data_IF_659872899444
#
_entry.id   IF_659872899444
#
_cell.length_a   1.000
_cell.length_b   1.000
_cell.length_c   1.000
_cell.angle_alpha   90.00
_cell.angle_beta   90.00
_cell.angle_gamma   90.00
#
_symmetry.space_group_name_H-M   'P 1'
#
loop_
_entity.id
_entity.type
_entity.pdbx_description
1 polymer ?
#
# COMPACT_ATOMS: atom_id res chain seq x y z
N UNK A 1 2.73 90.72 5.50
CA UNK A 1 2.92 91.63 4.36
C UNK A 1 3.51 90.17 3.15
N UNK A 2 2.69 90.79 2.01
CA UNK A 2 2.79 89.60 1.12
C UNK A 2 4.18 90.14 0.29
N UNK A 3 3.56 89.13 -1.22
CA UNK A 3 3.93 87.96 -2.01
C UNK A 3 5.69 88.10 -2.70
N UNK A 4 5.84 87.05 -3.56
CA UNK A 4 6.77 86.89 -5.03
C UNK A 4 6.02 85.69 -5.20
N UNK A 5 5.79 85.95 -6.73
CA UNK A 5 5.03 84.58 -7.52
C UNK A 5 6.32 84.24 -8.88
N UNK A 6 7.23 83.18 -8.78
CA UNK A 6 7.74 82.83 -9.49
C UNK A 6 7.10 81.72 -10.33
N UNK A 7 7.56 82.28 -11.92
CA UNK A 7 6.51 81.47 -12.89
C UNK A 7 8.02 80.33 -13.67
N UNK A 8 6.62 79.19 -13.49
CA UNK A 8 7.51 77.76 -14.00
C UNK A 8 7.30 78.17 -15.30
N UNK A 9 8.70 77.37 -15.70
CA UNK A 9 9.09 77.13 -17.09
C UNK A 9 8.62 75.34 -17.60
N UNK A 10 7.87 75.16 -18.31
CA UNK A 10 7.77 73.64 -18.75
C UNK A 10 8.76 73.57 -19.96
N UNK A 11 9.45 72.50 -19.37
CA UNK A 11 10.48 71.61 -20.86
C UNK A 11 9.59 70.54 -21.04
N UNK A 12 9.28 70.61 -22.27
CA UNK A 12 8.60 68.72 -22.90
C UNK A 12 10.32 68.55 -23.28
N UNK A 13 10.19 67.05 -22.38
CA UNK A 13 10.71 66.05 -22.72
C UNK A 13 10.51 65.00 -23.60
N UNK A 14 10.95 64.72 -24.66
CA UNK A 14 10.57 63.99 -25.82
C UNK A 14 11.16 62.53 -25.23
N UNK A 15 10.03 61.36 -24.89
CA UNK A 15 10.67 60.38 -24.85
C UNK A 15 10.58 59.78 -26.29
N UNK A 16 11.51 58.59 -26.26
CA UNK A 16 11.67 57.88 -27.69
C UNK A 16 11.69 56.68 -27.40
N UNK A 17 10.66 56.09 -27.75
CA UNK A 17 10.28 54.55 -27.34
C UNK A 17 11.25 53.98 -28.29
N UNK A 18 12.09 53.22 -27.30
CA UNK A 18 13.29 51.95 -28.01
C UNK A 18 11.98 50.75 -27.57
N UNK A 19 11.61 50.17 -28.71
CA UNK A 19 11.25 48.90 -29.12
C UNK A 19 12.22 47.87 -28.60
N UNK A 20 12.11 47.17 -27.26
CA UNK A 20 12.84 45.95 -26.82
C UNK A 20 11.45 44.70 -27.81
N UNK A 21 11.83 44.02 -28.50
CA UNK A 21 11.49 42.91 -29.02
C UNK A 21 12.36 41.81 -28.90
N UNK A 22 12.17 41.35 -27.58
CA UNK A 22 12.39 39.79 -27.53
C UNK A 22 12.55 39.37 -26.08
N UNK A 23 10.97 39.42 -25.78
CA UNK A 23 10.43 38.08 -24.81
C UNK A 23 10.51 37.23 -25.57
N UNK A 24 10.98 36.13 -25.89
CA UNK A 24 10.84 34.33 -26.03
C UNK A 24 10.07 34.52 -25.17
N UNK A 25 8.45 33.83 -25.37
CA UNK A 25 7.79 32.76 -24.72
C UNK A 25 8.47 31.22 -24.22
N UNK A 26 8.83 31.43 -23.29
CA UNK A 26 9.00 30.32 -23.34
C UNK A 26 7.92 29.68 -22.67
N UNK A 27 7.32 28.63 -24.49
CA UNK A 27 6.57 28.47 -24.19
C UNK A 27 6.31 27.22 -23.10
N UNK A 28 5.51 27.36 -22.32
CA UNK A 28 5.31 25.94 -21.19
C UNK A 28 4.29 25.32 -22.55
N UNK A 29 4.95 24.34 -23.11
CA UNK A 29 4.51 22.86 -23.49
C UNK A 29 3.29 22.47 -22.87
N UNK A 30 1.97 22.84 -23.14
CA UNK A 30 0.98 22.39 -22.61
C UNK A 30 0.98 20.68 -22.89
N UNK A 31 0.88 19.74 -21.60
CA UNK A 31 1.30 18.46 -21.86
C UNK A 31 0.22 17.98 -22.37
N UNK A 32 0.32 17.87 -23.47
CA UNK A 32 -0.75 17.17 -24.34
C UNK A 32 -2.12 16.28 -24.24
N UNK A 33 -3.26 15.88 -23.80
CA UNK A 33 -3.56 15.49 -23.39
C UNK A 33 -3.32 13.67 -23.99
N UNK A 34 -2.90 13.09 -23.36
CA UNK A 34 -2.63 11.35 -23.68
C UNK A 34 -3.82 10.98 -24.87
N UNK A 35 -3.74 10.32 -25.95
CA UNK A 35 -4.81 9.47 -26.55
C UNK A 35 -5.70 8.96 -25.47
N UNK A 36 -6.73 8.31 -25.78
CA UNK A 36 -7.66 7.50 -25.27
C UNK A 36 -7.93 6.27 -26.06
N UNK A 37 -7.23 5.05 -26.06
CA UNK A 37 -7.28 3.91 -26.61
C UNK A 37 -8.50 3.04 -26.05
N UNK A 38 -9.66 2.87 -26.71
CA UNK A 38 -10.55 2.09 -26.10
C UNK A 38 -10.51 0.51 -26.46
N UNK A 39 -11.14 0.01 -25.47
CA UNK A 39 -11.24 -1.50 -25.57
C UNK A 39 -12.71 -1.94 -24.74
N UNK A 40 -13.33 -2.84 -25.56
CA UNK A 40 -13.22 -3.27 -27.16
C UNK A 40 -14.21 -1.79 -27.90
N UNK A 41 -13.61 -1.49 -29.59
CA UNK A 41 -13.85 -0.28 -29.78
C UNK A 41 -12.45 0.04 -30.33
N UNK A 42 -11.50 0.89 -30.78
CA UNK A 42 -10.60 1.19 -31.32
C UNK A 42 -9.28 -0.18 -31.44
N UNK A 43 -9.56 -1.10 -30.19
CA UNK A 43 -9.04 -2.47 -29.82
C UNK A 43 -9.65 -3.60 -29.42
N UNK A 44 -9.40 -4.41 -29.72
CA UNK A 44 -9.68 -5.92 -29.51
C UNK A 44 -9.99 -6.56 -28.18
N UNK A 45 -8.49 -6.29 -27.58
CA UNK A 45 -7.74 -7.03 -26.46
C UNK A 45 -7.27 -5.69 -25.39
N UNK A 46 -7.41 -5.72 -24.19
CA UNK A 46 -6.67 -4.80 -23.24
C UNK A 46 -5.04 -5.17 -24.07
N UNK A 47 -4.50 -6.36 -23.74
CA UNK A 47 -3.23 -5.80 -24.42
C UNK A 47 -2.60 -5.54 -25.44
N UNK A 48 -3.31 -5.81 -26.96
CA UNK A 48 -3.46 -4.84 -27.86
C UNK A 48 -3.43 -3.30 -27.55
N UNK A 49 -4.05 -2.97 -26.38
CA UNK A 49 -4.51 -1.15 -26.58
C UNK A 49 -3.25 -0.94 -26.28
N UNK A 50 -2.51 -1.76 -24.96
CA UNK A 50 -1.50 -1.37 -23.61
C UNK A 50 -0.24 -1.77 -24.57
N UNK A 51 -0.18 -2.76 -25.91
CA UNK A 51 1.16 -2.42 -26.95
C UNK A 51 1.19 -1.29 -28.02
N UNK A 52 -0.04 -0.64 -27.69
CA UNK A 52 -0.01 0.58 -28.76
C UNK A 52 0.20 1.95 -28.03
N UNK A 53 0.24 2.11 -26.81
CA UNK A 53 -0.26 3.17 -25.88
C UNK A 53 1.45 3.79 -25.87
N UNK A 54 1.41 4.65 -25.73
CA UNK A 54 2.61 5.63 -25.78
C UNK A 54 2.50 6.85 -24.20
N UNK A 55 4.01 6.62 -23.49
CA UNK A 55 3.57 7.83 -21.89
C UNK A 55 2.49 8.90 -22.07
N UNK A 56 1.37 9.04 -21.08
CA UNK A 56 0.84 9.62 -21.03
C UNK A 56 -0.70 9.27 -21.55
N UNK A 57 -0.66 7.77 -22.47
CA UNK A 57 -1.62 7.36 -22.23
C UNK A 57 -2.91 7.18 -21.67
N UNK A 58 -4.30 6.79 -22.15
CA UNK A 58 -5.34 6.38 -21.20
C UNK A 58 -5.84 4.63 -22.01
N UNK A 59 -6.02 3.81 -21.64
CA UNK A 59 -6.34 2.72 -22.37
C UNK A 59 -7.69 2.84 -21.30
N UNK A 60 -8.88 2.43 -21.74
CA UNK A 60 -10.02 2.98 -21.51
C UNK A 60 -11.06 1.76 -21.73
N UNK A 61 -11.13 0.97 -21.06
CA UNK A 61 -12.05 -0.22 -20.81
C UNK A 61 -13.50 -0.56 -20.57
N UNK A 62 -14.32 -0.46 -21.71
CA UNK A 62 -15.24 -0.45 -21.50
C UNK A 62 -16.28 -1.64 -20.64
N UNK A 63 -17.62 -1.81 -20.17
CA UNK A 63 -17.65 -3.32 -19.33
C UNK A 63 -17.67 -4.27 -19.92
N UNK A 64 -17.23 -5.55 -19.79
CA UNK A 64 -17.04 -6.62 -20.57
C UNK A 64 -16.03 -8.05 -19.37
N UNK A 65 -15.94 -9.01 -19.90
CA UNK A 65 -15.11 -9.84 -18.83
C UNK A 65 -13.98 -10.71 -19.88
N UNK A 66 -12.69 -10.26 -19.84
CA UNK A 66 -11.36 -10.27 -20.45
C UNK A 66 -10.82 -11.21 -20.25
N UNK A 67 -10.70 -12.29 -21.20
CA UNK A 67 -9.72 -13.64 -20.27
C UNK A 67 -8.49 -13.75 -20.98
N UNK A 68 -7.61 -12.86 -20.45
CA UNK A 68 -5.84 -12.53 -20.70
C UNK A 68 -5.19 -11.74 -19.75
N UNK A 69 -3.99 -12.37 -19.95
CA UNK A 69 -3.06 -11.49 -19.45
C UNK A 69 -2.53 -9.87 -19.63
N UNK A 70 -1.98 -9.47 -19.13
CA UNK A 70 -1.80 -7.98 -19.89
C UNK A 70 -0.47 -7.32 -19.33
N UNK A 71 0.69 -7.91 -20.17
CA UNK A 71 2.05 -7.23 -19.98
C UNK A 71 2.18 -5.87 -20.33
N UNK A 72 2.41 -5.15 -19.53
CA UNK A 72 2.84 -3.50 -19.63
C UNK A 72 4.43 -3.53 -19.40
N UNK A 73 5.25 -3.73 -20.87
CA UNK A 73 6.71 -3.93 -20.56
C UNK A 73 7.46 -2.42 -20.46
N UNK A 74 8.88 -2.34 -20.24
CA UNK A 74 9.31 -1.51 -19.76
C UNK A 74 9.00 -0.15 -20.61
N UNK A 75 9.24 -0.17 -22.07
CA UNK A 75 8.81 0.75 -23.35
C UNK A 75 7.27 2.00 -23.05
N UNK A 76 6.62 1.17 -22.08
CA UNK A 76 5.60 1.70 -22.03
C UNK A 76 5.27 2.50 -20.72
N UNK A 77 6.24 3.47 -20.31
CA UNK A 77 6.00 4.25 -19.22
C UNK A 77 5.21 5.31 -19.37
N UNK A 78 4.52 5.57 -17.81
CA UNK A 78 3.34 6.67 -17.74
C UNK A 78 2.20 6.39 -18.18
N UNK A 79 1.54 5.11 -18.37
CA UNK A 79 0.21 5.09 -18.95
C UNK A 79 -0.77 4.89 -18.25
N UNK A 80 -1.92 5.28 -18.63
CA UNK A 80 -3.25 4.47 -17.02
C UNK A 80 -4.04 3.24 -18.10
N UNK A 81 -4.19 2.63 -16.91
CA UNK A 81 -5.25 1.59 -17.43
C UNK A 81 -6.79 1.60 -16.69
N UNK A 82 -7.46 1.83 -17.24
CA UNK A 82 -8.74 2.15 -16.58
C UNK A 82 -10.35 2.04 -16.94
N UNK A 83 -10.53 1.00 -15.61
CA UNK A 83 -12.61 0.20 -16.55
C UNK A 83 -13.02 1.62 -16.38
N UNK A 84 -14.28 1.46 -17.04
CA UNK A 84 -15.36 2.54 -16.53
C UNK A 84 -16.46 2.20 -15.56
N UNK A 85 -15.98 0.88 -15.10
CA UNK A 85 -17.10 0.10 -14.00
C UNK A 85 -16.04 -0.77 -13.54
N UNK A 86 -16.26 -0.70 -12.10
CA UNK A 86 -15.33 -1.07 -11.55
C UNK A 86 -15.80 -2.75 -11.63
N UNK A 87 -17.29 -3.01 -11.10
CA UNK A 87 -17.89 -4.29 -11.02
C UNK A 87 -17.76 -5.09 -12.26
N UNK A 88 -18.34 -4.43 -13.65
CA UNK A 88 -18.50 -4.97 -14.87
C UNK A 88 -17.40 -4.68 -16.13
N UNK A 89 -16.18 -4.37 -15.23
CA UNK A 89 -14.87 -4.66 -16.03
C UNK A 89 -13.77 -5.10 -15.69
N UNK A 90 -14.18 -6.63 -16.14
CA UNK A 90 -13.27 -7.83 -14.86
C UNK A 90 -12.33 -8.52 -16.44
N UNK A 91 -11.13 -8.55 -15.47
CA UNK A 91 -9.93 -9.51 -16.27
C UNK A 91 -10.06 -11.02 -15.14
N UNK A 92 -10.44 -11.63 -15.99
CA UNK A 92 -10.69 -13.26 -15.14
C UNK A 92 -9.71 -14.07 -15.76
N UNK A 93 -8.82 -14.80 -15.02
CA UNK A 93 -7.87 -15.83 -15.51
C UNK A 93 -8.85 -17.20 -15.65
N UNK A 94 -9.68 -17.57 -14.61
CA UNK A 94 -10.65 -18.42 -15.21
C UNK A 94 -9.81 -19.80 -14.41
N UNK A 95 -9.23 -19.51 -13.33
CA UNK A 95 -8.10 -20.36 -12.66
C UNK A 95 -6.64 -21.26 -13.83
N UNK A 96 -6.48 -20.73 -14.35
CA UNK A 96 -6.01 -21.11 -16.29
C UNK A 96 -4.46 -20.12 -16.53
N UNK A 97 -4.48 -18.68 -16.11
CA UNK A 97 -4.01 -17.60 -16.62
C UNK A 97 -2.59 -17.44 -15.24
N UNK A 98 -1.52 -17.09 -15.59
CA UNK A 98 -0.57 -16.54 -14.06
C UNK A 98 -1.32 -15.26 -13.63
N UNK A 99 -0.68 -14.02 -14.12
CA UNK A 99 -1.21 -12.82 -13.54
C UNK A 99 -2.12 -12.25 -13.96
N UNK A 100 -2.78 -11.50 -14.18
CA UNK A 100 -3.85 -10.55 -14.26
C UNK A 100 -3.47 -9.48 -15.16
N UNK A 101 -2.64 -8.65 -14.18
CA UNK A 101 -1.62 -7.22 -14.73
C UNK A 101 -0.08 -7.69 -14.43
N UNK A 102 0.73 -7.60 -15.46
CA UNK A 102 1.84 -7.92 -15.11
C UNK A 102 2.91 -6.39 -15.56
N UNK A 103 3.09 -5.33 -14.40
CA UNK A 103 3.69 -3.96 -15.02
C UNK A 103 5.31 -3.91 -14.34
N UNK A 104 5.90 -3.53 -15.25
CA UNK A 104 7.43 -3.52 -15.16
C UNK A 104 7.68 -2.35 -15.96
N UNK A 105 6.76 -1.23 -16.53
CA UNK A 105 6.99 -0.15 -16.74
C UNK A 105 6.47 0.98 -15.59
N UNK A 106 7.66 2.36 -15.46
CA UNK A 106 7.44 3.33 -14.64
C UNK A 106 6.25 3.89 -14.64
N UNK A 107 5.57 4.65 -13.99
CA UNK A 107 4.79 5.65 -13.86
C UNK A 107 3.40 5.06 -14.32
N UNK A 108 3.21 3.85 -14.33
CA UNK A 108 1.83 3.37 -14.60
C UNK A 108 0.77 2.84 -13.50
N UNK A 109 -0.75 3.59 -14.04
CA UNK A 109 -1.75 3.47 -13.10
C UNK A 109 -2.59 2.68 -13.44
N UNK A 110 -3.75 1.65 -12.78
CA UNK A 110 -4.37 0.71 -12.63
C UNK A 110 -5.67 1.38 -11.93
N UNK A 111 -6.26 1.75 -12.46
CA UNK A 111 -7.75 2.15 -11.92
C UNK A 111 -9.03 1.90 -12.09
N UNK A 112 -9.93 1.36 -11.41
CA UNK A 112 -11.37 1.07 -11.56
C UNK A 112 -11.64 -0.18 -12.35
N UNK A 113 -11.06 -1.43 -11.95
CA UNK A 113 -11.75 -2.70 -12.44
C UNK A 113 -11.62 -4.09 -11.24
N UNK A 114 -12.08 -5.10 -11.68
CA UNK A 114 -12.38 -6.31 -11.01
C UNK A 114 -10.64 -7.20 -11.74
N UNK A 115 -10.06 -7.79 -11.14
CA UNK A 115 -9.21 -8.21 -10.95
C UNK A 115 -9.40 -10.26 -10.65
N UNK A 116 -9.13 -10.95 -11.09
CA UNK A 116 -10.31 -12.33 -10.01
C UNK A 116 -9.49 -13.74 -10.90
N UNK A 117 -9.67 -14.85 -10.38
CA UNK A 117 -9.01 -16.32 -10.57
C UNK A 117 -8.16 -15.94 -11.36
N UNK A 118 -7.07 -15.79 -11.30
CA UNK A 118 -5.46 -15.43 -11.51
C UNK A 118 -4.31 -16.94 -10.59
N UNK A 119 -3.35 -17.50 -11.55
CA UNK A 119 -3.23 -18.84 -10.39
C UNK A 119 -1.98 -18.37 -9.42
N UNK A 120 -1.38 -16.98 -9.77
CA UNK A 120 -0.50 -16.35 -9.52
C UNK A 120 -1.41 -14.90 -8.44
N UNK A 121 -0.93 -13.56 -9.36
CA UNK A 121 -1.18 -12.38 -9.07
C UNK A 121 -2.73 -11.64 -9.55
N UNK A 122 -3.34 -10.60 -8.68
CA UNK A 122 -3.96 -10.02 -9.26
C UNK A 122 -3.79 -8.85 -10.28
N UNK A 123 -2.73 -8.04 -9.65
CA UNK A 123 -2.25 -7.06 -10.38
C UNK A 123 -0.50 -6.78 -9.59
N UNK A 124 0.32 -6.92 -10.48
CA UNK A 124 1.52 -6.88 -10.30
C UNK A 124 2.34 -5.56 -10.71
N UNK A 125 3.04 -4.78 -9.61
CA UNK A 125 4.25 -3.56 -10.44
C UNK A 125 5.91 -4.31 -10.06
N UNK A 126 6.27 -4.21 -10.93
CA UNK A 126 7.80 -4.92 -10.23
C UNK A 126 8.73 -4.50 -11.09
N UNK A 127 10.11 -4.73 -11.47
CA UNK A 127 11.02 -4.56 -11.90
C UNK A 127 11.28 -5.92 -13.24
N UNK A 128 11.29 -5.54 -14.61
CA UNK A 128 11.12 -6.58 -15.60
C UNK A 128 12.22 -7.91 -14.90
N UNK A 129 13.03 -7.61 -14.48
CA UNK A 129 13.77 -8.64 -13.68
C UNK A 129 14.32 -8.27 -12.26
N UNK A 130 13.72 -9.70 -11.35
CA UNK A 130 14.00 -9.12 -9.49
C UNK A 130 14.97 -8.79 -9.35
N UNK A 131 16.31 -8.82 -10.15
CA UNK A 131 17.99 -7.92 -9.82
C UNK A 131 18.10 -6.96 -10.84
N UNK A 132 17.89 -6.04 -11.34
CA UNK A 132 18.12 -4.96 -12.25
C UNK A 132 18.78 -4.50 -11.62
N UNK A 133 20.19 -5.06 -10.75
CA UNK A 133 21.13 -4.54 -10.34
C UNK A 133 21.18 -3.42 -8.93
N UNK A 134 19.58 -4.11 -8.60
CA UNK A 134 18.71 -2.67 -7.51
C UNK A 134 18.37 -1.68 -7.81
N UNK A 135 17.77 -1.46 -9.14
CA UNK A 135 17.20 -0.30 -9.52
C UNK A 135 15.69 -0.98 -9.27
N UNK A 136 14.63 -0.18 -8.64
CA UNK A 136 13.49 -0.06 -8.23
C UNK A 136 12.86 0.51 -9.37
N UNK A 137 11.39 -0.04 -9.31
CA UNK A 137 10.39 0.31 -10.40
C UNK A 137 9.88 1.78 -10.12
N UNK A 138 9.72 2.75 -10.58
CA UNK A 138 9.79 4.33 -10.53
C UNK A 138 8.38 4.79 -10.85
N UNK A 139 7.51 4.95 -9.71
CA UNK A 139 5.80 5.22 -9.75
C UNK A 139 5.00 4.30 -10.17
N UNK A 140 4.02 4.04 -9.22
CA UNK A 140 2.71 3.40 -9.67
C UNK A 140 1.68 3.48 -8.89
N UNK A 141 0.62 3.14 -9.15
CA UNK A 141 -0.47 3.43 -8.53
C UNK A 141 -1.98 2.18 -8.94
N UNK A 142 -2.64 1.88 -7.64
CA UNK A 142 -3.55 0.84 -7.63
C UNK A 142 -4.81 1.43 -7.37
N UNK A 143 -6.19 2.07 -8.17
CA UNK A 143 -6.86 3.08 -7.04
C UNK A 143 -8.32 2.11 -7.80
N UNK A 144 -8.63 2.00 -6.89
CA UNK A 144 -10.32 1.36 -7.00
C UNK A 144 -10.38 0.01 -7.52
N UNK A 145 -9.26 -1.09 -7.50
CA UNK A 145 -9.13 -2.05 -7.39
C UNK A 145 -10.06 -3.22 -6.88
N UNK A 146 -10.85 -4.24 -7.58
CA UNK A 146 -11.13 -5.62 -6.36
C UNK A 146 -10.22 -6.62 -7.04
N UNK A 147 -9.56 -7.67 -6.01
CA UNK A 147 -8.99 -8.17 -6.60
C UNK A 147 -9.71 -9.52 -5.48
N UNK A 148 -9.84 -10.68 -6.77
CA UNK A 148 -10.58 -11.76 -5.85
C UNK A 148 -10.07 -13.06 -6.55
N UNK A 149 -9.75 -14.58 -5.27
CA UNK A 149 -9.45 -15.27 -5.47
C UNK A 149 -8.23 -15.62 -6.28
N UNK A 150 -7.29 -14.99 -6.27
CA UNK A 150 -5.98 -15.68 -7.06
C UNK A 150 -5.02 -15.96 -6.45
N UNK A 151 -4.31 -16.68 -6.51
CA UNK A 151 -3.78 -17.73 -5.86
C UNK A 151 -2.40 -17.39 -5.51
N UNK A 152 -1.80 -15.68 -5.08
CA UNK A 152 -1.27 -15.83 -4.00
C UNK A 152 -1.84 -14.37 -3.59
N UNK A 153 -1.06 -13.05 -4.22
CA UNK A 153 -1.82 -11.80 -3.97
C UNK A 153 -2.50 -11.15 -4.70
N UNK A 154 -3.41 -10.32 -4.46
CA UNK A 154 -4.22 -9.00 -4.50
C UNK A 154 -4.09 -8.53 -5.59
N UNK A 155 -3.21 -7.83 -4.80
CA UNK A 155 -2.27 -6.19 -5.40
C UNK A 155 -1.24 -6.24 -5.06
N UNK A 156 0.05 -6.09 -5.96
CA UNK A 156 1.41 -6.76 -5.13
C UNK A 156 2.63 -5.41 -5.93
N UNK A 157 3.06 -4.59 -5.30
CA UNK A 157 4.43 -3.80 -5.26
C UNK A 157 5.47 -3.95 -5.13
N UNK A 158 6.39 -4.58 -5.65
CA UNK A 158 7.77 -5.07 -5.44
C UNK A 158 8.62 -4.75 -6.10
N UNK A 159 9.78 -4.22 -5.02
CA UNK A 159 10.84 -3.81 -5.29
C UNK A 159 10.56 -2.00 -6.28
N UNK A 160 9.36 -1.62 -5.71
CA UNK A 160 9.13 -0.54 -6.71
C UNK A 160 8.19 0.88 -5.51
N UNK A 161 9.20 1.86 -5.66
CA UNK A 161 8.90 2.91 -5.12
C UNK A 161 8.28 4.39 -5.57
N UNK A 162 7.89 5.05 -4.85
CA UNK A 162 6.95 6.53 -5.24
C UNK A 162 5.77 5.71 -5.28
N UNK A 163 4.92 5.18 -4.96
CA UNK A 163 3.48 4.43 -5.28
C UNK A 163 2.36 4.74 -4.30
N UNK A 164 1.28 4.37 -4.69
CA UNK A 164 0.35 4.25 -3.72
C UNK A 164 -0.44 2.93 -4.19
N UNK A 165 -1.68 2.20 -3.12
CA UNK A 165 -2.61 1.72 -3.21
C UNK A 165 -3.86 2.83 -2.86
N UNK A 166 -4.75 3.11 -3.00
CA UNK A 166 -5.86 3.64 -2.87
C UNK A 166 -7.27 3.09 -3.12
N UNK A 167 -8.49 2.72 -2.32
CA UNK A 167 -9.95 2.27 -2.67
C UNK A 167 -9.84 0.94 -3.31
N UNK A 168 -8.95 0.06 -2.85
CA UNK A 168 -8.76 -1.04 -3.05
C UNK A 168 -9.30 -2.34 -2.33
N UNK A 169 -10.23 -2.90 -2.84
CA UNK A 169 -10.82 -4.10 -2.03
C UNK A 169 -9.97 -5.65 -2.29
N UNK A 170 -9.43 -6.19 -1.54
CA UNK A 170 -8.66 -7.66 -1.91
C UNK A 170 -9.33 -8.51 -0.68
N UNK A 171 -9.91 -10.15 -1.72
CA UNK A 171 -10.44 -11.31 -0.60
C UNK A 171 -10.23 -12.30 -1.50
N UNK A 172 -9.90 -13.40 -0.95
CA UNK A 172 -9.96 -15.01 -0.86
C UNK A 172 -8.08 -14.90 -1.49
N UNK A 173 -6.89 -14.31 -1.06
CA UNK A 173 -5.51 -14.53 -1.47
C UNK A 173 -4.92 -15.66 -0.38
N UNK A 174 -4.47 -16.64 -1.13
CA UNK A 174 -3.76 -17.57 0.23
C UNK A 174 -2.56 -16.80 0.51
N UNK A 175 -2.27 -15.86 -0.12
CA UNK A 175 -0.78 -15.09 0.69
C UNK A 175 -1.34 -13.58 0.93
N UNK A 176 -1.40 -12.26 0.64
CA UNK A 176 -1.90 -10.81 0.81
C UNK A 176 -2.68 -10.99 0.08
N UNK A 177 -3.81 -9.87 1.14
CA UNK A 177 -4.67 -8.76 -0.19
C UNK A 177 -4.22 -7.61 -0.31
N UNK A 178 -3.00 -7.23 -0.10
CA UNK A 178 -2.05 -5.92 -0.26
C UNK A 178 -0.89 -6.05 -0.08
N UNK A 179 0.22 -5.94 -1.03
CA UNK A 179 1.38 -6.13 -0.49
C UNK A 179 2.57 -5.11 -1.11
N UNK A 180 2.89 -4.49 -0.11
CA UNK A 180 4.02 -3.71 -0.46
C UNK A 180 5.39 -4.30 0.12
N UNK A 181 6.08 -4.25 -0.72
CA UNK A 181 8.12 -5.04 -0.43
C UNK A 181 9.14 -4.89 -0.88
N UNK A 182 9.69 -5.56 -0.79
CA UNK A 182 11.50 -5.09 -1.44
C UNK A 182 11.90 -3.80 -2.15
N UNK A 183 11.38 -2.58 -1.28
CA UNK A 183 11.82 -1.56 -1.12
C UNK A 183 12.63 -0.43 -0.63
N UNK A 184 13.60 0.23 -0.75
CA UNK A 184 14.17 1.18 0.00
C UNK A 184 14.90 2.01 -0.60
N UNK A 185 14.52 3.25 -0.65
CA UNK A 185 13.50 4.16 0.24
C UNK A 185 12.06 3.14 -0.78
N UNK A 186 11.05 2.89 -0.04
CA UNK A 186 9.77 2.76 -0.80
C UNK A 186 8.59 3.84 -1.43
N UNK A 187 8.87 5.20 -0.10
CA UNK A 187 8.04 5.92 -0.25
C UNK A 187 6.58 5.72 -0.87
N UNK A 188 6.25 4.81 0.18
CA UNK A 188 4.56 4.02 -0.60
C UNK A 188 3.60 4.64 0.33
N UNK A 189 2.50 4.90 -0.42
CA UNK A 189 1.28 5.20 0.75
C UNK A 189 0.17 3.76 0.22
N UNK A 190 -0.24 3.12 1.23
CA UNK A 190 -1.61 2.28 1.47
C UNK A 190 -2.82 2.82 2.20
N UNK A 191 -3.73 3.48 1.62
CA UNK A 191 -4.79 4.08 2.14
C UNK A 191 -6.30 3.24 1.91
N UNK A 192 -7.22 3.92 2.62
CA UNK A 192 -9.03 3.75 2.34
C UNK A 192 -9.24 2.15 1.27
N UNK A 193 -8.38 1.25 2.09
CA UNK A 193 -8.55 -0.33 1.59
C UNK A 193 -8.97 -0.54 2.12
N UNK A 194 -10.09 -2.25 1.94
CA UNK A 194 -10.25 -3.07 2.57
C UNK A 194 -9.40 -4.64 2.17
N UNK A 195 -9.15 -5.06 2.80
CA UNK A 195 -8.57 -6.90 2.62
C UNK A 195 -9.72 -7.44 3.63
N UNK A 196 -10.23 -9.04 3.21
CA UNK A 196 -10.53 -9.73 4.08
C UNK A 196 -10.69 -11.08 3.75
N UNK A 197 -10.60 -11.99 4.37
CA UNK A 197 -10.63 -13.45 3.89
C UNK A 197 -9.04 -13.93 3.06
N UNK A 198 -8.37 -12.93 3.38
CA UNK A 198 -6.90 -13.73 2.64
C UNK A 198 -5.86 -14.38 4.09
N UNK A 199 -4.85 -14.89 3.75
CA UNK A 199 -4.02 -15.17 4.64
C UNK A 199 -3.84 -14.02 5.32
N UNK A 200 -3.31 -12.77 5.04
CA UNK A 200 -2.58 -11.54 5.37
C UNK A 200 -3.61 -10.49 4.92
N UNK A 201 -4.15 -9.86 5.45
CA UNK A 201 -4.67 -8.17 4.98
C UNK A 201 -3.59 -7.70 4.49
N UNK A 202 -2.55 -7.41 5.02
CA UNK A 202 -1.68 -6.49 4.70
C UNK A 202 -0.34 -6.72 4.83
N UNK A 203 0.80 -6.91 3.88
CA UNK A 203 1.95 -7.59 3.90
C UNK A 203 3.27 -6.59 3.64
N UNK A 204 4.32 -6.28 4.34
CA UNK A 204 5.31 -5.27 4.27
C UNK A 204 6.41 -6.33 4.66
N UNK A 205 7.33 -7.06 3.25
CA UNK A 205 8.47 -7.70 3.60
C UNK A 205 9.32 -6.91 3.10
N UNK A 206 10.06 -6.64 4.17
CA UNK A 206 11.62 -5.35 3.46
C UNK A 206 11.00 -4.67 2.85
N UNK A 207 10.16 -3.82 3.47
CA UNK A 207 9.67 -3.13 3.12
C UNK A 207 10.24 -1.28 3.78
N UNK A 208 10.92 -0.83 2.97
CA UNK A 208 11.62 0.47 4.41
C UNK A 208 12.02 1.77 3.66
N UNK A 209 11.74 2.70 4.70
CA UNK A 209 11.96 4.33 4.64
C UNK A 209 10.89 4.76 3.61
N UNK A 210 9.94 5.12 4.63
CA UNK A 210 8.82 5.35 4.80
C UNK A 210 7.21 4.96 3.81
N UNK A 211 7.36 3.96 4.30
CA UNK A 211 5.85 2.91 4.02
C UNK A 211 4.79 3.45 4.46
N UNK A 212 3.70 4.50 4.33
CA UNK A 212 2.66 4.64 5.07
C UNK A 212 1.50 4.02 4.80
N UNK A 213 0.66 3.47 5.89
CA UNK A 213 -0.55 2.63 6.02
C UNK A 213 -1.52 3.07 6.55
N UNK A 214 -2.59 3.71 6.10
CA UNK A 214 -3.44 4.90 7.27
C UNK A 214 -4.74 4.93 6.40
N UNK A 215 -6.13 4.34 7.46
CA UNK A 215 -7.57 4.53 7.07
C UNK A 215 -8.15 3.25 6.88
N UNK A 216 -7.34 2.38 6.64
CA UNK A 216 -7.69 0.99 5.75
C UNK A 216 -8.47 0.18 6.57
N UNK A 217 -9.17 -0.89 6.19
CA UNK A 217 -9.66 -2.16 7.00
C UNK A 217 -9.22 -3.36 6.74
N UNK A 218 -8.85 -3.60 7.91
CA UNK A 218 -8.21 -5.24 7.57
C UNK A 218 -8.92 -6.68 8.30
N UNK A 219 -9.87 -6.99 8.16
CA UNK A 219 -10.57 -7.54 8.82
C UNK A 219 -10.77 -9.47 8.09
N UNK A 220 -11.27 -9.94 8.76
CA UNK A 220 -11.49 -11.65 8.54
C UNK A 220 -10.57 -12.19 7.57
N UNK A 221 -9.36 -11.52 8.11
CA UNK A 221 -8.03 -12.26 7.24
C UNK A 221 -7.77 -12.83 8.65
N UNK A 222 -6.92 -14.49 8.36
CA UNK A 222 -5.96 -14.75 9.01
C UNK A 222 -4.97 -14.16 9.87
N UNK A 223 -3.91 -13.28 9.23
CA UNK A 223 -3.75 -12.14 10.48
C UNK A 223 -4.11 -10.89 9.64
N UNK A 224 -4.14 -10.11 10.46
CA UNK A 224 -4.62 -8.50 9.71
C UNK A 224 -3.18 -8.19 8.94
N UNK A 225 -2.10 -7.87 9.80
CA UNK A 225 -1.30 -6.95 9.31
C UNK A 225 0.20 -7.67 9.11
N UNK A 226 1.27 -7.88 8.13
CA UNK A 226 2.25 -8.56 8.73
C UNK A 226 3.47 -7.39 8.05
N UNK A 227 4.56 -7.39 9.18
CA UNK A 227 5.93 -6.39 8.46
C UNK A 227 6.70 -7.11 8.92
N UNK A 228 7.14 -7.71 7.90
CA UNK A 228 9.07 -8.56 8.25
C UNK A 228 9.85 -8.59 7.82
N UNK A 229 10.78 -9.03 7.95
CA UNK A 229 12.04 -9.05 7.16
C UNK A 229 12.75 -10.30 6.85
N UNK A 230 12.89 -10.43 5.21
CA UNK A 230 13.23 -11.63 4.71
C UNK A 230 14.53 -11.56 4.18
N UNK A 231 15.57 -12.37 4.87
CA UNK A 231 17.25 -12.40 4.22
C UNK A 231 17.12 -12.88 2.55
N UNK A 232 16.26 -13.18 2.30
CA UNK A 232 16.72 -13.96 0.77
C UNK A 232 16.54 -12.56 -0.23
N UNK A 233 15.69 -11.85 0.37
CA UNK A 233 15.10 -10.61 -0.68
C UNK A 233 16.17 -9.35 -0.82
N UNK A 234 16.40 -8.66 -1.86
CA UNK A 234 17.09 -7.51 -1.54
C UNK A 234 16.96 -6.06 -0.66
N UNK A 235 15.76 -6.06 -0.49
CA UNK A 235 15.20 -4.76 0.59
C UNK A 235 15.41 -4.93 1.90
N UNK A 236 16.04 -5.96 2.42
CA UNK A 236 16.55 -6.94 3.60
C UNK A 236 17.44 -5.86 4.70
N UNK A 237 17.24 -5.55 6.01
CA UNK A 237 16.18 -5.98 6.68
C UNK A 237 14.92 -4.54 6.60
N UNK A 238 13.70 -5.31 6.87
CA UNK A 238 12.72 -4.51 6.84
C UNK A 238 12.78 -2.90 7.88
N UNK A 239 12.38 -1.87 7.74
CA UNK A 239 12.68 -1.03 8.50
C UNK A 239 12.01 0.43 8.33
N UNK A 240 11.15 1.10 9.46
CA UNK A 240 10.65 2.42 9.47
C UNK A 240 9.25 2.70 8.42
N UNK A 241 8.49 1.55 8.60
CA UNK A 241 6.78 1.47 8.32
C UNK A 241 6.07 2.16 9.42
N UNK A 242 5.85 2.97 9.00
CA UNK A 242 4.39 3.56 9.74
C UNK A 242 2.73 3.08 9.47
N UNK A 243 2.24 2.58 10.46
CA UNK A 243 0.87 1.77 10.51
C UNK A 243 0.01 2.64 11.31
N UNK A 244 -1.03 3.88 11.46
CA UNK A 244 -1.50 4.04 11.91
C UNK A 244 -2.80 4.84 11.18
N UNK A 245 -4.22 5.10 12.64
CA UNK A 245 -5.14 5.23 12.06
C UNK A 245 -5.88 4.25 11.76
N UNK A 246 -5.77 2.40 11.11
CA UNK A 246 -6.55 1.35 10.81
C UNK A 246 -7.35 0.81 12.09
N UNK A 247 -8.15 -0.06 11.11
CA UNK A 247 -9.11 -0.86 11.34
C UNK A 247 -8.95 -2.08 11.50
N UNK A 248 -8.14 -2.71 12.34
CA UNK A 248 -7.52 -4.38 12.40
C UNK A 248 -8.24 -5.41 13.19
N UNK A 249 -9.30 -5.68 12.48
CA UNK A 249 -10.72 -6.45 13.85
C UNK A 249 -10.83 -8.12 12.58
N UNK A 250 -11.31 -8.97 13.84
CA UNK A 250 -11.51 -10.12 13.52
C UNK A 250 -10.50 -11.37 12.92
N UNK A 251 -9.43 -10.73 12.81
CA UNK A 251 -8.73 -11.85 11.93
C UNK A 251 -8.04 -13.17 12.41
N UNK A 252 -9.21 -13.77 12.63
CA UNK A 252 -8.74 -14.92 13.04
C UNK A 252 -10.07 -16.13 12.14
N UNK A 253 -10.35 -15.62 10.73
CA UNK A 253 -11.30 -16.71 9.87
C UNK A 253 -10.54 -18.18 9.39
N UNK A 254 -11.27 -18.57 10.00
CA UNK A 254 -10.46 -20.26 9.46
C UNK A 254 -10.95 -20.67 7.90
N UNK A 255 -11.82 -20.09 7.41
CA UNK A 255 -12.28 -20.00 6.11
C UNK A 255 -11.52 -19.22 5.05
N UNK A 256 -10.47 -18.47 5.87
CA UNK A 256 -9.59 -17.57 4.74
C UNK A 256 -8.17 -19.23 4.37
N UNK A 257 -8.16 -18.37 2.77
CA UNK A 257 -7.08 -19.88 2.36
C UNK A 257 -5.69 -19.64 2.71
N UNK A 258 -5.06 -20.49 2.65
CA UNK A 258 -3.56 -20.31 2.68
C UNK A 258 -2.63 -20.31 1.60
N UNK A 259 -1.58 -20.16 1.27
CA UNK A 259 -0.37 -20.34 0.18
C UNK A 259 0.38 -21.35 1.04
N UNK A 260 1.20 -21.70 2.21
CA UNK A 260 1.99 -22.09 3.04
C UNK A 260 1.57 -21.90 4.38
N UNK A 261 3.06 -21.61 5.16
CA UNK A 261 2.69 -22.01 6.80
C UNK A 261 3.04 -20.36 6.63
N UNK A 262 1.41 -20.03 7.53
CA UNK A 262 1.27 -18.95 8.21
C UNK A 262 0.79 -18.62 9.30
N UNK A 263 0.80 -17.00 10.21
CA UNK A 263 0.32 -16.77 11.56
C UNK A 263 -1.35 -17.13 11.66
N UNK A 264 -1.83 -17.38 12.60
CA UNK A 264 -3.28 -17.08 12.52
C UNK A 264 -3.81 -16.49 13.88
N UNK A 265 -4.95 -15.70 14.13
CA UNK A 265 -5.58 -15.00 14.99
C UNK A 265 -4.53 -13.83 15.73
N UNK A 266 -3.67 -13.23 14.74
CA UNK A 266 -2.94 -11.69 15.06
C UNK A 266 -3.62 -10.36 14.24
N UNK A 267 -3.64 -9.57 14.80
CA UNK A 267 -3.79 -8.31 14.51
C UNK A 267 -2.95 -7.92 13.47
N UNK A 268 -1.50 -7.35 14.51
CA UNK A 268 -0.26 -6.85 13.85
C UNK A 268 0.76 -7.76 14.29
N UNK A 269 1.71 -8.18 13.16
CA UNK A 269 3.05 -8.89 13.56
C UNK A 269 3.90 -7.98 12.93
N UNK A 270 4.80 -7.84 14.08
CA UNK A 270 6.37 -6.93 13.26
C UNK A 270 7.14 -8.08 13.76
N UNK A 271 7.87 -8.84 12.79
CA UNK A 271 8.44 -9.88 12.75
C UNK A 271 9.72 -9.47 11.95
N UNK A 272 10.50 -9.21 13.13
CA UNK A 272 12.33 -8.90 12.80
C UNK A 272 12.38 -7.43 11.61
N UNK A 273 11.57 -6.59 11.72
CA UNK A 273 11.51 -5.36 11.99
C UNK A 273 12.06 -4.42 12.83
N UNK A 274 12.09 -3.04 12.21
CA UNK A 274 13.33 -2.19 12.95
C UNK A 274 12.61 -0.82 12.80
N UNK A 275 12.11 -0.32 13.65
CA UNK A 275 12.24 1.46 13.54
C UNK A 275 10.21 1.95 13.05
N UNK A 276 9.88 0.86 13.45
CA UNK A 276 8.49 0.77 12.58
C UNK A 276 7.48 2.11 14.19
N UNK A 277 6.39 2.60 13.24
CA UNK A 277 5.57 3.47 14.32
C UNK A 277 4.59 2.09 14.04
N UNK A 278 4.03 2.06 15.01
CA UNK A 278 2.25 1.34 15.06
C UNK A 278 1.38 2.11 16.49
N UNK A 279 0.64 3.10 15.68
CA UNK A 279 0.03 4.04 16.24
C UNK A 279 -1.25 4.10 15.82
N UNK A 280 -2.03 4.58 17.30
CA UNK A 280 -3.64 5.09 17.22
C UNK A 280 -4.54 4.13 15.81
N UNK A 281 -4.23 2.96 16.12
CA UNK A 281 -5.32 1.89 15.20
C UNK A 281 -6.24 1.30 16.32
N UNK A 282 -7.53 1.09 15.73
CA UNK A 282 -8.43 0.00 16.57
C UNK A 282 -8.06 -1.38 15.93
N UNK A 283 -7.49 -2.00 16.87
CA UNK A 283 -7.25 -3.45 17.19
C UNK A 283 -7.80 -4.09 17.74
N UNK A 284 -8.24 -5.33 17.29
CA UNK A 284 -9.66 -5.70 18.01
C UNK A 284 -10.59 -7.42 17.75
N UNK A 285 -10.78 -8.05 18.75
CA UNK A 285 -11.16 -9.25 18.30
C UNK A 285 -10.19 -10.47 17.92
N UNK A 286 -9.04 -10.43 18.34
CA UNK A 286 -7.94 -11.40 17.91
C UNK A 286 -7.86 -12.58 18.65
N UNK A 287 -8.07 -13.96 18.52
CA UNK A 287 -7.54 -15.62 19.08
C UNK A 287 -6.62 -14.99 19.59
N UNK A 288 -5.54 -14.40 19.64
CA UNK A 288 -3.94 -14.88 19.70
C UNK A 288 -3.26 -13.45 20.21
N UNK A 289 -3.82 -12.58 19.59
CA UNK A 289 -2.59 -11.44 20.09
C UNK A 289 -3.19 -10.25 19.09
N UNK A 290 -3.28 -8.85 19.74
CA UNK A 290 -3.78 -7.65 18.77
C UNK A 290 -2.69 -7.19 18.08
N UNK A 291 -1.61 -6.88 18.93
CA UNK A 291 -0.06 -6.60 18.30
C UNK A 291 1.21 -7.28 19.07
N UNK A 292 1.84 -8.03 18.22
CA UNK A 292 3.11 -8.49 18.60
C UNK A 292 4.22 -7.84 17.98
N UNK A 293 5.48 -7.80 18.83
CA UNK A 293 6.99 -7.48 18.16
C UNK A 293 7.39 -8.62 18.36
N UNK A 294 8.14 -8.90 17.17
CA UNK A 294 9.53 -10.49 17.88
C UNK A 294 10.12 -10.58 16.80
N UNK A 295 11.37 -11.27 17.18
CA UNK A 295 12.29 -11.49 16.45
C UNK A 295 12.34 -12.78 14.95
N UNK A 296 12.24 -12.31 13.85
CA UNK A 296 12.70 -13.26 12.50
C UNK A 296 13.84 -14.21 13.14
N UNK A 297 13.64 -15.66 12.01
CA UNK A 297 15.02 -16.02 12.18
C UNK A 297 15.95 -14.91 11.42
N UNK A 298 15.66 -14.12 10.85
CA UNK A 298 16.73 -13.87 10.01
C UNK A 298 17.21 -12.24 10.74
N UNK A 299 15.88 -11.88 11.27
CA UNK A 299 16.72 -10.13 11.95
C UNK A 299 16.17 -9.91 13.25
N UNK A 300 16.49 -9.33 14.19
CA UNK A 300 16.04 -8.97 15.11
C UNK A 300 15.00 -7.36 15.62
N UNK A 301 14.12 -7.98 16.09
CA UNK A 301 12.87 -6.68 16.06
C UNK A 301 13.37 -5.78 16.73
N UNK A 302 14.06 -4.38 16.68
CA UNK A 302 14.21 -3.53 17.49
C UNK A 302 14.04 -1.76 17.06
N UNK A 303 13.91 -1.16 18.14
CA UNK A 303 13.48 0.32 17.88
C UNK A 303 11.72 0.55 17.67
N UNK A 304 11.47 -0.63 17.36
CA UNK A 304 9.35 -0.48 17.05
C UNK A 304 9.01 0.65 18.10
N UNK A 305 7.52 1.25 17.58
CA UNK A 305 7.02 2.03 18.80
C UNK A 305 5.68 1.36 18.28
N UNK A 306 5.24 1.38 19.75
CA UNK A 306 3.86 0.71 19.32
C UNK A 306 3.13 1.32 20.73
N UNK A 307 2.00 2.47 19.92
CA UNK A 307 1.41 3.72 20.83
C UNK A 307 0.44 4.26 20.72
N UNK A 308 -0.19 4.15 21.91
CA UNK A 308 -1.82 5.16 21.60
C UNK A 308 -2.68 4.06 20.54
N UNK A 309 -2.85 2.84 20.21
CA UNK A 309 -3.78 2.12 19.88
C UNK A 309 -5.10 1.38 21.06
N UNK A 310 -6.53 1.42 20.53
CA UNK A 310 -6.87 0.99 21.27
C UNK A 310 -7.00 -0.82 20.62
N UNK A 311 -7.30 -1.75 21.76
CA UNK A 311 -7.02 -3.03 21.91
C UNK A 311 -8.30 -3.22 22.74
N UNK A 312 -9.54 -4.21 21.89
CA UNK A 312 -10.39 -4.81 22.36
C UNK A 312 -10.83 -6.28 22.26
N UNK A 313 -10.99 -6.80 23.28
CA UNK A 313 -11.37 -8.12 22.96
C UNK A 313 -10.58 -9.44 22.39
N UNK A 314 -9.18 -8.78 22.45
CA UNK A 314 -8.03 -9.50 22.04
C UNK A 314 -8.02 -10.72 23.22
N UNK A 315 -7.11 -11.68 22.63
CA UNK A 315 -6.61 -12.63 23.64
C UNK A 315 -5.47 -12.55 24.62
N UNK A 316 -4.30 -11.86 23.90
CA UNK A 316 -3.40 -10.97 24.45
C UNK A 316 -3.12 -9.89 23.47
N UNK A 317 -3.39 -8.58 24.20
CA UNK A 317 -3.77 -7.76 23.60
C UNK A 317 -1.81 -6.72 23.20
N UNK A 318 -0.97 -6.63 23.71
CA UNK A 318 0.47 -6.71 23.83
C UNK A 318 0.94 -7.66 23.60
N UNK A 319 2.18 -8.25 22.83
CA UNK A 319 3.11 -8.81 22.93
C UNK A 319 4.54 -8.47 22.54
N UNK A 320 5.73 -8.47 23.29
CA UNK A 320 6.97 -9.18 22.94
C UNK A 320 7.83 -10.40 22.97
N UNK A 321 8.30 -10.94 21.75
CA UNK A 321 8.92 -12.38 21.91
C UNK A 321 10.20 -11.81 21.10
N UNK A 322 11.04 -11.86 21.68
CA UNK A 322 13.02 -11.57 21.51
C UNK A 322 13.77 -12.62 22.05
N UNK A 323 14.29 -13.43 20.89
CA UNK A 323 15.35 -14.21 21.18
C UNK A 323 16.47 -13.97 22.29
N UNK A 324 16.76 -12.26 21.91
CA UNK A 324 17.82 -12.42 22.84
C UNK A 324 17.27 -11.97 24.63
N UNK A 325 16.08 -12.19 24.73
CA UNK A 325 15.80 -12.10 25.83
C UNK A 325 15.66 -10.05 26.90
N UNK A 326 16.08 -9.36 25.66
CA UNK A 326 16.06 -7.68 26.02
C UNK A 326 15.53 -7.34 24.97
N UNK A 327 14.34 -6.05 25.01
CA UNK A 327 14.18 -5.46 24.18
C UNK A 327 14.16 -4.61 22.82
N UNK A 328 15.70 -4.55 22.88
CA UNK A 328 16.40 -3.98 22.16
C UNK A 328 15.52 -2.23 21.71
N UNK A 329 14.99 -1.71 22.09
CA UNK A 329 14.66 0.00 22.13
C UNK A 329 13.04 -0.26 21.89
N UNK A 330 12.20 -1.46 21.54
CA UNK A 330 11.08 -1.33 21.71
C UNK A 330 10.13 -0.54 22.64
N UNK A 331 9.51 0.04 22.16
CA UNK A 331 8.74 1.17 23.01
C UNK A 331 7.23 0.61 23.26
N UNK A 332 6.81 0.82 24.22
CA UNK A 332 5.16 0.15 24.14
C UNK A 332 4.29 1.70 24.92
N UNK A 333 3.28 2.60 24.58
CA UNK A 333 3.40 3.39 25.34
C UNK A 333 1.68 4.25 25.11
N UNK A 334 1.11 4.76 25.60
CA UNK A 334 -0.26 5.01 26.00
C UNK A 334 -1.34 3.63 25.05
N UNK A 335 -1.31 2.94 25.09
CA UNK A 335 -1.74 2.09 24.45
C UNK A 335 -3.22 1.84 25.02
N UNK A 336 -4.48 2.06 25.01
CA UNK A 336 -5.56 1.40 25.81
C UNK A 336 -6.75 0.16 25.54
N UNK A 337 -7.18 -0.64 26.57
CA UNK A 337 -7.89 -1.72 26.50
C UNK A 337 -9.25 -1.11 27.34
N UNK A 338 -10.24 -0.61 26.85
CA UNK A 338 -11.45 0.08 27.25
C UNK A 338 -12.06 -1.00 27.97
N UNK A 339 -12.62 -1.04 29.37
CA UNK A 339 -13.18 -2.14 29.87
C UNK A 339 -12.34 -3.03 30.59
N UNK A 340 -11.22 -3.20 30.78
CA UNK A 340 -10.09 -3.72 31.34
C UNK A 340 -8.51 -3.63 31.22
N UNK A 341 -8.03 -4.25 32.04
CA UNK A 341 -6.49 -3.92 31.96
C UNK A 341 -6.22 -4.33 30.66
N UNK A 342 -5.15 -3.81 30.23
CA UNK A 342 -4.00 -4.38 29.21
C UNK A 342 -3.16 -6.10 29.94
N UNK A 343 -3.64 -6.99 28.72
CA UNK A 343 -3.13 -7.90 29.16
C UNK A 343 -1.65 -8.30 28.16
N UNK A 344 -0.47 -8.23 28.77
CA UNK A 344 0.55 -8.77 27.52
C UNK A 344 1.64 -9.60 28.15
N UNK A 345 2.07 -10.00 27.16
CA UNK A 345 3.61 -11.07 27.41
C UNK A 345 4.93 -10.45 27.27
N UNK A 346 5.39 -10.26 27.55
CA UNK A 346 5.38 -10.84 29.47
C UNK A 346 4.44 -9.44 29.82
N UNK A 347 4.18 -9.81 31.38
CA UNK A 347 3.03 -8.70 31.63
C UNK A 347 2.86 -7.83 32.10
N UNK A 348 4.47 -7.01 32.17
CA UNK A 348 4.89 -5.61 32.44
C UNK A 348 4.76 -4.96 31.11
N UNK A 349 4.67 -5.30 29.84
CA UNK A 349 4.29 -4.71 29.05
C UNK A 349 3.75 -2.95 29.09
N UNK A 350 2.80 -3.51 29.67
CA UNK A 350 1.96 -1.76 29.44
C UNK A 350 2.29 -1.34 30.99
N UNK A 351 2.74 -2.11 31.86
CA UNK A 351 3.60 -0.92 33.11
C UNK A 351 4.81 0.15 32.92
N UNK A 352 5.02 0.04 31.40
CA UNK A 352 6.17 0.16 30.46
C UNK A 352 5.68 1.37 29.99
N UNK A 353 4.19 1.90 29.92
CA UNK A 353 3.85 2.86 29.70
C UNK A 353 4.32 4.56 30.30
N UNK A 354 4.96 5.48 29.37
CA UNK A 354 5.40 6.47 30.04
C UNK A 354 6.62 6.55 29.55
N UNK A 355 7.86 7.47 30.32
CA UNK A 355 9.29 7.63 30.00
C UNK A 355 10.30 6.34 29.53
N UNK A 356 9.87 4.95 29.52
CA UNK A 356 10.57 4.09 29.53
C UNK A 356 11.14 3.83 28.07
N UNK A 357 10.61 4.42 26.94
CA UNK A 357 11.19 4.32 25.95
C UNK A 357 12.31 4.48 25.67
N UNK A 358 13.16 4.08 25.70
CA UNK A 358 14.98 3.79 25.07
C UNK A 358 15.43 3.13 26.40
N UNK A 359 14.94 2.71 27.38
CA UNK A 359 15.72 1.43 28.19
C UNK A 359 15.23 -0.05 27.54
N UNK A 360 16.16 -0.66 27.85
CA UNK A 360 16.10 -2.33 27.56
C UNK A 360 15.46 -2.75 28.19
N UNK A 361 14.80 -3.57 28.29
CA UNK A 361 13.97 -4.48 29.23
C UNK A 361 14.52 -6.08 29.54
N UNK A 362 14.62 -6.56 30.26
CA UNK A 362 14.86 -7.98 30.46
C UNK A 362 13.30 -8.17 30.33
N UNK A 363 13.44 -9.35 29.81
CA UNK A 363 12.01 -9.93 29.09
C UNK A 363 12.31 -11.32 29.75
N UNK A 364 11.06 -11.15 30.77
CA UNK A 364 11.27 -13.10 31.57
C UNK A 364 10.78 -14.39 30.67
N UNK A 365 10.85 -15.59 30.85
CA UNK A 365 10.46 -16.47 30.14
C UNK A 365 8.84 -16.29 29.79
N UNK A 366 8.51 -15.84 30.27
CA UNK A 366 6.71 -15.89 29.30
C UNK A 366 6.88 -15.93 27.79
N UNK A 367 5.96 -16.63 27.36
CA UNK A 367 5.86 -16.63 25.80
C UNK A 367 4.30 -16.46 25.58
N UNK A 368 3.90 -15.98 24.20
CA UNK A 368 2.63 -15.78 23.64
C UNK A 368 2.61 -17.29 23.43
N UNK A 369 1.18 -17.57 23.91
CA UNK A 369 0.44 -18.92 23.81
C UNK A 369 -0.04 -19.37 22.13
N UNK A 370 0.71 -19.20 21.27
CA UNK A 370 0.41 -19.62 19.51
C UNK A 370 -0.86 -20.95 19.33
N UNK A 371 -2.13 -20.68 19.00
CA UNK A 371 -2.20 -21.70 18.46
C UNK A 371 -2.53 -22.36 17.64
N UNK A 372 -3.15 -23.97 17.14
CA UNK A 372 -2.88 -24.35 15.79
C UNK A 372 -3.19 -23.83 14.99
N UNK A 373 -2.51 -23.20 13.91
CA UNK A 373 -3.39 -22.84 12.70
C UNK A 373 -3.91 -23.50 11.73
N UNK A 374 -5.44 -22.94 11.50
CA UNK A 374 -6.61 -24.10 10.97
C UNK A 374 -6.15 -24.69 9.50
N UNK A 375 -6.65 -25.59 9.29
CA UNK A 375 -6.55 -26.64 8.05
C UNK A 375 -6.49 -25.37 6.86
N UNK A 376 -5.64 -25.52 5.63
CA UNK A 376 -5.80 -24.80 4.27
C UNK A 376 -7.14 -25.30 3.81
N UNK A 377 -7.43 -23.90 3.08
CA UNK A 377 -8.84 -23.87 2.35
C UNK A 377 -8.31 -23.59 0.95
N UNK A 378 -9.02 -23.68 0.28
CA UNK A 378 -9.09 -23.31 -1.29
C UNK A 378 -9.66 -22.32 -1.32
N UNK A 379 -8.82 -21.46 -2.21
CA UNK A 379 -8.84 -19.87 -2.77
C UNK A 379 -10.01 -20.25 -3.73
N UNK A 380 -10.08 -20.79 -5.31
CA UNK A 380 -10.94 -21.11 -5.85
C UNK A 380 -12.01 -21.63 -5.18
N UNK A 381 -12.52 -21.86 -4.25
CA UNK A 381 -14.04 -22.19 -3.54
C UNK A 381 -14.88 -21.31 -2.76
N UNK A 382 -14.07 -19.87 -2.50
CA UNK A 382 -14.87 -18.61 -1.80
C UNK A 382 -15.40 -18.29 -2.61
N UNK A 383 -16.84 -17.41 -1.89
CA UNK A 383 -17.58 -16.87 -2.33
C UNK A 383 -17.00 -15.35 -3.06
N UNK A 384 -17.42 -14.55 -4.68
CA UNK A 384 -17.15 -13.40 -5.04
C UNK A 384 -17.84 -12.79 -3.66
N UNK A 385 -16.83 -11.43 -3.99
CA UNK A 385 -17.34 -10.09 -2.81
C UNK A 385 -18.62 -9.58 -3.35
N UNK A 386 -19.26 -8.44 -2.35
CA UNK A 386 -19.97 -7.60 -2.69
C UNK A 386 -19.81 -6.83 -4.08
N UNK A 387 -20.34 -5.89 -4.85
CA UNK A 387 -20.76 -5.00 -5.40
C UNK A 387 -19.19 -4.21 -4.74
N UNK A 388 -18.22 -3.29 -5.69
CA UNK A 388 -17.36 -2.16 -4.63
C UNK A 388 -17.91 -0.92 -5.13
N UNK A 389 -17.77 0.15 -4.82
CA UNK A 389 -18.02 1.86 -5.24
C UNK A 389 -16.80 1.82 -6.59
N UNK A 390 -17.00 2.90 -7.05
CA UNK A 390 -16.32 3.09 -8.77
C UNK A 390 -15.71 4.23 -8.41
N UNK A 391 -15.03 4.15 -8.87
CA UNK A 391 -13.78 5.67 -8.85
C UNK A 391 -15.04 6.64 -9.15
N UNK A 392 -14.99 7.88 -8.97
CA UNK A 392 -15.68 9.07 -9.41
C UNK A 392 -15.34 9.68 -10.71
N UNK A 393 -16.01 10.07 -11.46
CA UNK A 393 -15.61 10.24 -12.87
C UNK A 393 -15.06 9.29 -13.55
N UNK A 394 -14.79 7.94 -13.07
CA UNK A 394 -14.28 6.92 -14.55
C UNK A 394 -14.20 7.43 -15.89
N UNK A 395 -15.05 7.97 -16.32
CA UNK A 395 -15.57 8.18 -18.23
C UNK A 395 -14.43 9.44 -18.74
N UNK A 396 -14.64 10.29 -17.48
CA UNK A 396 -13.93 11.70 -17.83
C UNK A 396 -12.63 12.11 -17.25
N UNK A 397 -12.13 11.46 -15.86
CA UNK A 397 -11.84 12.50 -14.88
C UNK A 397 -10.39 12.02 -15.56
N UNK A 398 -9.32 12.88 -15.99
CA UNK A 398 -8.03 12.89 -16.29
C UNK A 398 -7.46 11.89 -16.36
N UNK A 399 -6.60 11.63 -17.13
CA UNK A 399 -5.43 10.25 -17.07
C UNK A 399 -4.42 10.96 -16.43
N UNK A 400 -4.05 10.46 -15.39
CA UNK A 400 -2.94 10.67 -14.62
C UNK A 400 -1.87 9.87 -13.89
N UNK A 401 -0.58 9.68 -15.23
CA UNK A 401 0.46 8.34 -14.50
C UNK A 401 0.84 9.00 -13.18
N UNK A 402 1.07 7.53 -12.60
CA UNK A 402 1.47 7.11 -11.10
C UNK A 402 2.96 8.14 -11.42
N UNK A 403 3.22 9.39 -10.65
CA UNK A 403 4.44 9.76 -10.52
C UNK A 403 4.47 10.62 -9.25
N UNK A 404 5.90 10.60 -8.56
CA UNK A 404 6.11 11.53 -7.80
C UNK A 404 5.98 10.69 -6.04
N UNK A 405 6.42 11.04 -5.21
CA UNK A 405 6.46 10.69 -3.71
C UNK A 405 5.20 11.34 -3.61
N UNK A 406 4.10 10.12 -3.11
CA UNK A 406 2.78 10.43 -2.40
C UNK A 406 3.10 11.82 -1.17
N UNK A 407 2.29 12.63 -1.36
CA UNK A 407 1.87 13.70 -0.66
C UNK A 407 1.64 13.32 0.62
N UNK A 408 2.52 13.66 1.59
CA UNK A 408 2.35 13.42 4.02
C UNK A 408 1.17 13.73 3.47
N UNK A 409 0.05 13.44 3.79
CA UNK A 409 -1.38 13.76 4.77
C UNK A 409 -1.11 13.96 5.82
N UNK A 410 -0.61 15.52 6.38
CA UNK A 410 -0.24 15.56 7.99
C UNK A 410 -2.27 15.39 8.25
N UNK A 411 -1.87 13.98 9.18
CA UNK A 411 -3.60 13.79 10.06
C UNK A 411 -3.93 15.43 10.72
N UNK A 412 -4.80 15.74 10.15
CA UNK A 412 -5.17 17.09 10.92
C UNK A 412 -5.96 16.68 12.01
#
# INVERSE_FOLDING_TARGET
MTPSRGRVRAAALVVAALACAACGSSGHKQAGHGRVLRVPGSYKTIQAAVGAARPGDLVLIAAGVYHETVTVADEHTGIVIRGLDRNHVVLDGQNQLGDGLDIHADGVAVENLTVRRYLVNGVVWSPSSEYRGGEQLQGWRGSYITAYDNGLYGVYAFGAEHGRFDHVYASGQPDSGVYVGDCNPCHALVRDSVAEHNQVGYEATNASGDASVLDNVWTRNRVGVEIDSLRKEPGFPQQGSTLTSNRIVDNNDRGAPRAEQGGFGAGVAVNGGSANDVADNLVSGHSEVGIVVLDSPDSAATNNTVRANRLEANATDLALETQSGLSQGNCFSANQAPGGGLRSVPSRLHALTGNSCGHSLTIGNERLRLLPAPPQVSYQTLPAPPPQPNMPAAATAPAQPAVGAPERETAG
#
